data_IF_880030357555
#
_entry.id   IF_880030357555
#
_cell.length_a   1.000
_cell.length_b   1.000
_cell.length_c   1.000
_cell.angle_alpha   90.00
_cell.angle_beta   90.00
_cell.angle_gamma   90.00
#
_symmetry.space_group_name_H-M   'P 1'
#
loop_
_entity.id
_entity.type
_entity.pdbx_description
1 polymer ?
#
# COMPACT_ATOMS: atom_id res chain seq x y z
N UNK A 1 4.52 -18.79 5.57
CA UNK A 1 3.77 -17.63 4.43
C UNK A 1 2.31 -17.19 6.30
N UNK A 2 1.92 -17.93 6.48
CA UNK A 2 1.01 -17.74 7.47
C UNK A 2 0.27 -16.19 7.91
N UNK A 3 1.90 -15.90 8.88
CA UNK A 3 2.40 -14.73 9.33
C UNK A 3 2.05 -13.54 8.44
N UNK A 4 2.88 -13.48 7.72
CA UNK A 4 2.76 -12.58 6.26
C UNK A 4 1.65 -12.34 5.77
N UNK A 5 1.20 -13.70 5.58
CA UNK A 5 -0.42 -12.80 4.87
C UNK A 5 -1.42 -12.13 5.50
N UNK A 6 -1.28 -12.41 7.31
CA UNK A 6 -2.04 -12.23 8.06
C UNK A 6 -2.04 -10.50 8.63
N UNK A 7 -0.51 -10.47 7.97
CA UNK A 7 0.26 -8.91 8.61
C UNK A 7 -0.40 -7.57 7.19
N UNK A 8 -0.31 -8.54 6.13
CA UNK A 8 -0.77 -7.93 4.37
C UNK A 8 -2.13 -7.57 4.56
N UNK A 9 -2.77 -8.75 5.05
CA UNK A 9 -4.51 -8.13 5.55
C UNK A 9 -4.83 -7.56 6.31
N UNK A 10 -3.74 -7.13 7.45
CA UNK A 10 -4.11 -6.10 8.53
C UNK A 10 -4.12 -4.90 7.86
N UNK A 11 -2.76 -4.78 7.05
CA UNK A 11 -2.31 -3.93 6.47
C UNK A 11 -3.77 -2.84 5.37
N UNK A 12 -3.78 -4.05 4.96
CA UNK A 12 -4.57 -3.81 3.67
C UNK A 12 -6.12 -3.55 4.37
N UNK A 13 -6.54 -3.71 5.43
CA UNK A 13 -8.16 -3.28 5.89
C UNK A 13 -7.88 -2.36 6.61
N UNK A 14 -6.59 -2.21 7.27
CA UNK A 14 -6.54 -0.68 8.02
C UNK A 14 -6.71 0.36 6.57
N UNK A 15 -5.60 0.07 5.28
CA UNK A 15 -5.91 1.23 4.41
C UNK A 15 -7.23 1.62 3.66
N UNK A 16 -8.31 0.55 3.82
CA UNK A 16 -9.71 0.95 3.51
C UNK A 16 -10.15 1.57 4.15
N UNK A 17 -9.82 0.83 5.67
CA UNK A 17 -10.51 2.09 6.60
C UNK A 17 -10.31 3.56 6.51
N UNK A 18 -8.79 3.46 6.28
CA UNK A 18 -8.17 5.00 6.49
C UNK A 18 -8.81 5.95 4.91
N UNK A 19 -8.53 5.14 3.98
CA UNK A 19 -9.39 5.45 2.91
C UNK A 19 -10.61 6.36 2.46
N UNK A 20 -11.76 5.37 3.02
CA UNK A 20 -12.79 5.50 3.81
C UNK A 20 -12.91 6.91 4.57
N UNK A 21 -12.46 6.94 5.29
CA UNK A 21 -12.38 8.26 6.61
C UNK A 21 -12.12 9.18 5.51
N UNK A 22 -11.37 9.26 4.95
CA UNK A 22 -10.51 10.64 4.23
C UNK A 22 -11.62 10.75 3.17
N UNK A 23 -12.25 9.61 2.65
CA UNK A 23 -13.32 10.65 1.64
C UNK A 23 -14.11 11.53 2.16
N UNK A 24 -14.16 11.55 3.80
CA UNK A 24 -15.59 12.14 4.32
C UNK A 24 -15.46 13.55 4.83
N UNK A 25 -14.21 13.61 5.06
CA UNK A 25 -13.21 14.75 5.90
C UNK A 25 -13.15 16.29 5.02
N UNK A 26 -13.48 15.76 4.11
CA UNK A 26 -13.61 17.56 3.38
C UNK A 26 -11.91 18.32 3.21
N UNK A 27 -11.94 19.04 2.24
CA UNK A 27 -10.99 19.93 2.39
C UNK A 27 -9.68 19.07 1.55
N UNK A 28 -8.06 19.61 1.64
CA UNK A 28 -7.10 18.29 1.24
C UNK A 28 -7.09 17.20 1.76
N UNK A 29 -8.12 16.25 2.00
CA UNK A 29 -8.20 15.18 2.49
C UNK A 29 -8.73 14.19 1.00
N UNK A 30 -8.84 14.69 0.35
CA UNK A 30 -9.08 13.78 -1.52
C UNK A 30 -7.56 13.48 -1.81
N UNK A 31 -6.32 14.21 -0.89
CA UNK A 31 -5.37 13.57 -1.61
C UNK A 31 -5.08 12.72 -0.83
N UNK A 32 -5.20 12.66 0.22
CA UNK A 32 -4.96 11.44 1.41
C UNK A 32 -5.46 9.94 0.88
N UNK A 33 -6.88 10.53 0.16
CA UNK A 33 -7.86 9.46 -0.35
C UNK A 33 -7.25 8.67 -1.49
N UNK A 34 -6.69 9.67 -2.07
CA UNK A 34 -6.37 8.86 -3.46
C UNK A 34 -4.87 8.03 -3.15
N UNK A 35 -3.79 8.89 -2.16
CA UNK A 35 -2.45 7.83 -1.96
C UNK A 35 -2.70 6.68 -1.15
N UNK A 36 -3.97 6.75 0.07
CA UNK A 36 -4.45 5.65 0.09
C UNK A 36 -4.91 4.66 -0.55
N UNK A 37 -5.56 5.06 -1.46
CA UNK A 37 -6.12 4.00 -2.27
C UNK A 37 -5.24 3.65 -3.33
N UNK A 38 -4.02 3.91 -3.94
CA UNK A 38 -2.51 3.37 -4.45
C UNK A 38 -2.07 2.64 -3.71
N UNK A 39 -1.92 2.76 -2.83
CA UNK A 39 -1.28 2.10 -1.37
C UNK A 39 -2.18 0.95 -1.18
N UNK A 40 -3.55 0.67 -1.10
CA UNK A 40 -4.14 0.12 -0.88
C UNK A 40 -4.08 -1.55 -2.05
N UNK A 41 -4.42 -0.98 -3.24
CA UNK A 41 -3.65 -1.77 -4.40
C UNK A 41 -2.56 -2.06 -4.42
N UNK A 42 -1.55 -1.05 -4.55
CA UNK A 42 -0.27 -2.11 -4.20
C UNK A 42 -0.15 -2.94 -3.43
N UNK A 43 -1.14 -3.15 -1.83
CA UNK A 43 -0.81 -3.75 -1.41
C UNK A 43 -2.02 -5.54 -1.40
N UNK A 44 -2.78 -5.09 -2.20
CA UNK A 44 -3.87 -6.03 -2.90
C UNK A 44 -2.72 -6.86 -3.71
N UNK A 45 -2.36 -6.30 -4.46
CA UNK A 45 -1.22 -6.98 -5.55
C UNK A 45 -0.01 -7.91 -5.00
N UNK A 46 0.25 -7.69 -3.79
CA UNK A 46 1.03 -8.07 -2.75
C UNK A 46 0.38 -9.56 -1.89
N UNK A 47 -0.85 -9.00 -1.87
CA UNK A 47 -1.67 -10.09 -1.11
C UNK A 47 -1.91 -11.01 -2.30
N UNK A 48 -2.33 -11.03 -3.06
CA UNK A 48 -2.58 -12.15 -4.79
C UNK A 48 -1.23 -12.28 -4.51
N UNK A 49 -0.24 -11.91 -4.83
CA UNK A 49 1.04 -12.83 -5.00
C UNK A 49 1.39 -13.73 -3.94
N UNK A 50 0.81 -13.43 -2.57
CA UNK A 50 0.91 -14.55 -1.53
C UNK A 50 -0.03 -15.39 -1.52
N UNK A 51 -1.22 -15.79 -2.04
CA UNK A 51 -1.90 -16.50 -2.55
C UNK A 51 -1.38 -17.62 -3.38
N UNK A 52 -0.40 -16.75 -4.70
CA UNK A 52 -0.25 -17.71 -5.89
C UNK A 52 0.84 -18.42 -5.09
N UNK A 53 1.90 -17.27 -4.94
CA UNK A 53 2.79 -18.38 -3.84
C UNK A 53 2.98 -19.02 -2.88
N UNK A 54 1.27 -19.45 -2.01
CA UNK A 54 1.10 -19.37 -1.00
C UNK A 54 1.80 -20.87 -0.10
N UNK A 55 1.81 -21.63 -1.59
CA UNK A 55 1.88 -22.97 -1.09
C UNK A 55 3.36 -23.73 -1.81
N UNK A 56 3.77 -22.77 -2.83
CA UNK A 56 5.35 -23.14 -3.06
C UNK A 56 6.70 -22.96 -1.85
N UNK A 57 6.98 -24.00 -1.68
CA UNK A 57 8.13 -23.90 -0.81
C UNK A 57 9.47 -23.13 -1.19
N UNK A 58 9.68 -22.96 -1.92
CA UNK A 58 11.10 -21.86 -2.51
C UNK A 58 10.90 -20.56 -1.35
N UNK A 59 12.10 -20.65 -0.65
CA UNK A 59 12.52 -19.37 0.04
C UNK A 59 12.56 -18.47 -0.33
N UNK A 60 13.26 -17.92 -1.53
CA UNK A 60 13.21 -17.17 -2.34
C UNK A 60 11.96 -16.12 -2.85
N UNK A 61 10.68 -16.86 -3.09
CA UNK A 61 9.36 -15.91 -2.69
C UNK A 61 8.94 -15.44 -1.66
N UNK A 62 9.02 -15.88 -0.51
CA UNK A 62 9.07 -15.48 0.89
C UNK A 62 9.93 -13.97 1.12
N UNK A 63 11.34 -14.10 0.60
CA UNK A 63 12.21 -12.83 0.92
C UNK A 63 11.77 -12.09 0.32
N UNK A 64 11.47 -11.82 -1.48
CA UNK A 64 11.11 -11.10 -2.15
C UNK A 64 9.44 -10.86 -1.77
N UNK A 65 8.84 -11.29 -1.46
CA UNK A 65 6.92 -10.72 -0.94
C UNK A 65 7.71 -9.80 0.22
N UNK A 66 8.48 -10.56 1.29
CA UNK A 66 9.04 -9.68 2.46
C UNK A 66 9.55 -7.78 2.14
N UNK A 67 10.50 -8.16 1.11
CA UNK A 67 11.35 -6.94 0.75
C UNK A 67 10.12 -6.01 0.30
N UNK A 68 9.18 -6.26 -0.61
CA UNK A 68 7.91 -5.61 -1.31
C UNK A 68 7.38 -5.18 0.04
N UNK A 69 6.55 -5.97 1.15
CA UNK A 69 6.09 -5.51 2.25
C UNK A 69 6.39 -4.35 2.66
N UNK A 70 7.65 -4.33 2.51
CA UNK A 70 8.64 -3.17 3.63
C UNK A 70 9.35 -1.85 2.77
N UNK A 71 8.86 -1.79 1.57
CA UNK A 71 9.68 -0.51 0.90
C UNK A 71 8.71 0.41 0.66
N UNK A 72 7.75 0.72 0.97
CA UNK A 72 6.76 1.63 1.15
C UNK A 72 7.06 2.17 2.28
N UNK A 73 7.10 1.58 3.66
CA UNK A 73 7.30 1.79 4.59
C UNK A 73 9.03 2.44 4.72
N UNK A 74 10.02 2.02 4.09
CA UNK A 74 11.47 2.36 4.10
C UNK A 74 10.93 4.02 3.24
N UNK A 75 10.44 3.96 2.31
CA UNK A 75 10.52 5.27 1.64
C UNK A 75 10.07 5.98 2.32
N UNK A 76 8.30 5.92 2.91
CA UNK A 76 7.74 6.56 3.93
C UNK A 76 8.77 7.61 5.29
N UNK A 77 9.69 6.63 5.34
CA UNK A 77 10.47 6.98 6.82
C UNK A 77 11.94 7.71 6.32
N UNK A 78 12.20 7.50 5.22
CA UNK A 78 13.47 8.35 4.64
C UNK A 78 12.55 9.71 3.94
N UNK A 79 11.87 9.71 3.29
CA UNK A 79 11.23 11.22 2.55
C UNK A 79 9.81 10.62 2.79
N UNK A 80 9.30 11.32 3.30
CA UNK A 80 7.36 11.20 3.53
C UNK A 80 7.11 12.19 2.23
N UNK A 81 7.56 13.33 1.89
CA UNK A 81 6.83 14.36 0.76
C UNK A 81 7.30 13.37 -0.82
N UNK A 82 8.36 13.04 -0.86
CA UNK A 82 8.83 12.50 -2.03
C UNK A 82 8.05 11.39 -2.10
N UNK A 83 7.70 10.85 -0.93
CA UNK A 83 7.03 8.82 -1.02
C UNK A 83 6.19 9.25 -1.61
N UNK A 84 5.06 10.77 -1.15
CA UNK A 84 3.58 11.25 -1.26
C UNK A 84 3.73 11.69 -2.68
N UNK A 85 4.72 12.69 -3.08
CA UNK A 85 4.95 13.02 -4.81
C UNK A 85 4.53 11.68 -5.76
N UNK A 86 5.60 10.97 -5.16
CA UNK A 86 5.58 9.54 -5.94
C UNK A 86 4.37 9.00 -5.92
N UNK A 87 3.49 8.87 -5.06
CA UNK A 87 2.31 7.90 -5.18
C UNK A 87 1.27 9.09 -5.69
N UNK A 88 1.29 10.28 -5.68
CA UNK A 88 0.50 11.32 -6.51
C UNK A 88 0.72 11.78 -8.07
N UNK A 89 1.72 11.56 -8.48
CA UNK A 89 2.93 11.83 -9.49
C UNK A 89 1.73 11.52 -10.73
N UNK A 90 1.09 10.29 -10.94
CA UNK A 90 0.22 9.76 -11.76
C UNK A 90 -0.85 10.80 -11.76
N UNK A 91 -1.16 11.66 -10.25
CA UNK A 91 -2.76 12.14 -10.49
C UNK A 91 -2.26 13.65 -10.92
N UNK A 92 -2.85 13.88 -12.63
CA UNK A 92 -2.90 15.57 -12.73
C UNK A 92 -3.95 16.65 -12.05
N UNK A 93 -3.53 16.84 -10.61
CA UNK A 93 -4.80 17.40 -10.52
C UNK A 93 -4.98 18.23 -11.10
N UNK A 94 -5.52 19.29 -12.11
CA UNK A 94 -5.94 20.15 -13.08
C UNK A 94 -6.99 20.96 -11.48
N UNK A 95 -6.23 21.29 -10.23
CA UNK A 95 -7.14 22.17 -9.95
C UNK A 95 -6.70 23.39 -10.56
N UNK A 96 -8.73 23.86 -10.92
CA UNK A 96 -9.13 24.85 -11.10
C UNK A 96 -9.50 25.43 -10.21
#
# INVERSE_FOLDING_TARGET
MKTIKTITKIIWIILLVLMVITLFMGGFMPLFSIAFGFLFLYYLIIYILILVFYNQTQKTYKYFICLLLIIPIIFTLIDFETFFDFLLQTVHLDMK
#
